data_IF_630807256762
#
_entry.id   IF_630807256762
#
_cell.length_a   1.000
_cell.length_b   1.000
_cell.length_c   1.000
_cell.angle_alpha   90.00
_cell.angle_beta   90.00
_cell.angle_gamma   90.00
#
_symmetry.space_group_name_H-M   'P 1'
#
loop_
_entity.id
_entity.type
_entity.pdbx_description
1 polymer ?
#
# COMPACT_ATOMS: atom_id res chain seq x y z
N UNK A 1 -0.68 -54.83 6.41
CA UNK A 1 -0.67 -53.22 5.62
C UNK A 1 -0.46 -51.83 6.62
N UNK A 2 0.96 -51.66 7.28
CA UNK A 2 1.37 -50.42 8.27
C UNK A 2 1.21 -49.36 7.75
N UNK A 3 0.39 -48.96 8.50
CA UNK A 3 -0.21 -47.32 8.26
C UNK A 3 0.35 -46.35 9.23
N UNK A 4 1.13 -46.00 8.08
CA UNK A 4 2.07 -44.66 8.30
C UNK A 4 1.74 -43.67 8.52
N UNK A 5 1.46 -43.21 10.09
CA UNK A 5 1.38 -41.82 10.97
C UNK A 5 2.30 -40.68 10.63
N UNK A 6 2.02 -40.00 9.55
CA UNK A 6 2.77 -38.57 9.35
C UNK A 6 2.25 -37.81 10.58
N UNK A 7 3.15 -37.45 11.52
CA UNK A 7 2.67 -36.71 12.77
C UNK A 7 3.39 -35.45 11.73
N UNK A 8 3.21 -34.13 11.50
CA UNK A 8 3.27 -33.29 11.42
C UNK A 8 3.06 -32.04 12.25
N UNK A 9 3.91 -32.69 13.43
CA UNK A 9 4.25 -31.47 14.60
C UNK A 9 5.00 -30.20 14.36
N UNK A 10 4.03 -29.04 13.62
CA UNK A 10 4.92 -27.67 13.15
C UNK A 10 4.71 -27.14 14.57
N UNK A 11 5.88 -26.99 14.88
CA UNK A 11 6.13 -25.77 15.96
C UNK A 11 5.86 -24.18 15.77
N UNK A 12 4.10 -24.42 15.80
CA UNK A 12 4.09 -23.05 15.79
C UNK A 12 4.04 -22.10 17.12
N UNK A 13 5.21 -22.03 17.60
CA UNK A 13 5.58 -20.38 18.35
C UNK A 13 4.45 -19.50 18.48
N UNK A 14 3.07 -19.23 19.10
CA UNK A 14 2.98 -18.13 18.89
C UNK A 14 3.84 -17.15 19.10
N UNK A 15 2.93 -16.13 18.28
CA UNK A 15 4.04 -14.76 18.54
C UNK A 15 4.05 -14.17 19.95
N UNK A 16 5.08 -13.92 20.18
CA UNK A 16 5.11 -13.61 21.51
C UNK A 16 3.96 -12.79 22.05
N UNK A 17 3.62 -12.56 23.68
CA UNK A 17 2.40 -11.73 23.68
C UNK A 17 3.00 -10.30 23.67
N UNK A 18 2.37 -9.67 22.99
CA UNK A 18 2.70 -7.57 23.19
C UNK A 18 1.95 -7.47 24.39
N UNK A 19 1.71 -8.41 25.67
CA UNK A 19 1.39 -8.05 27.07
C UNK A 19 2.09 -7.48 27.90
N UNK A 20 2.73 -6.30 27.36
CA UNK A 20 4.00 -5.66 27.73
C UNK A 20 3.23 -4.38 28.27
N UNK A 21 3.79 -3.32 29.53
CA UNK A 21 3.38 -2.09 29.81
C UNK A 21 3.49 -1.39 28.44
N UNK A 22 2.22 -0.09 28.20
CA UNK A 22 2.19 0.32 27.53
C UNK A 22 3.50 1.60 27.05
N UNK A 23 3.97 1.67 25.79
CA UNK A 23 5.29 2.10 25.30
C UNK A 23 5.10 3.77 25.61
N UNK A 24 6.02 4.43 25.62
CA UNK A 24 5.73 5.81 25.68
C UNK A 24 4.92 6.13 24.33
N UNK A 25 5.24 6.10 23.64
CA UNK A 25 4.47 6.12 22.09
C UNK A 25 2.64 5.84 22.22
N UNK A 26 2.68 4.55 22.72
CA UNK A 26 1.27 3.81 22.82
C UNK A 26 0.81 5.07 23.91
N UNK A 27 1.44 5.11 25.17
CA UNK A 27 0.61 6.13 25.85
C UNK A 27 -0.22 7.56 25.71
N UNK A 28 1.26 7.85 24.91
CA UNK A 28 0.71 9.67 24.18
C UNK A 28 0.08 9.55 22.92
N UNK A 29 -0.26 8.43 22.37
CA UNK A 29 -1.19 8.28 21.19
C UNK A 29 -2.65 8.09 22.37
N UNK A 30 -2.93 7.54 23.20
CA UNK A 30 -4.13 7.24 23.30
C UNK A 30 -4.33 8.29 24.08
N UNK A 31 -3.74 9.38 25.05
CA UNK A 31 -4.01 10.44 25.74
C UNK A 31 -4.62 11.54 24.39
N UNK A 32 -3.64 11.96 23.56
CA UNK A 32 -4.03 12.43 22.26
C UNK A 32 -5.79 12.43 21.87
N UNK A 33 -5.94 10.81 21.74
CA UNK A 33 -7.05 10.99 20.94
C UNK A 33 -7.98 10.90 22.45
N UNK A 34 -8.11 10.66 23.59
CA UNK A 34 -9.00 10.46 24.01
C UNK A 34 -9.42 12.35 24.53
N UNK A 35 -8.35 13.25 24.06
CA UNK A 35 -8.50 14.42 24.89
C UNK A 35 -9.50 15.03 23.50
N UNK A 36 -8.96 14.52 22.62
CA UNK A 36 -9.44 15.01 20.91
C UNK A 36 -11.12 15.15 20.78
N UNK A 37 -11.08 13.09 21.61
CA UNK A 37 -12.31 12.86 22.11
C UNK A 37 -13.45 13.77 22.94
N UNK A 38 -12.83 13.52 23.85
CA UNK A 38 -13.37 14.86 24.86
C UNK A 38 -13.75 16.37 24.35
N UNK A 39 -12.91 16.60 23.95
CA UNK A 39 -13.37 18.02 22.92
C UNK A 39 -14.00 18.41 21.98
N UNK A 40 -14.66 17.04 21.63
CA UNK A 40 -15.50 16.75 20.00
C UNK A 40 -14.81 17.22 19.18
N UNK A 41 -13.84 17.29 18.98
CA UNK A 41 -13.44 17.06 17.69
C UNK A 41 -13.29 15.98 16.66
N UNK A 42 -13.48 14.95 17.32
CA UNK A 42 -14.08 13.31 16.51
C UNK A 42 -14.67 12.53 17.53
N UNK A 43 -15.44 11.76 17.73
CA UNK A 43 -16.41 10.83 18.28
C UNK A 43 -15.12 9.45 18.33
N UNK A 44 -15.07 8.40 19.32
CA UNK A 44 -14.26 7.16 19.19
C UNK A 44 -15.01 6.19 17.77
N UNK A 45 -16.32 6.60 17.66
CA UNK A 45 -16.64 5.69 16.54
C UNK A 45 -15.75 6.20 15.32
N UNK A 46 -15.53 7.21 14.80
CA UNK A 46 -14.59 7.65 13.91
C UNK A 46 -13.83 7.28 13.92
N UNK A 47 -12.73 7.26 15.05
CA UNK A 47 -11.18 6.63 15.05
C UNK A 47 -11.32 5.23 14.49
N UNK A 48 -12.60 4.70 14.93
CA UNK A 48 -12.90 2.77 14.61
C UNK A 48 -12.94 2.78 13.44
N UNK A 49 -13.94 3.63 12.77
CA UNK A 49 -14.32 3.75 11.18
C UNK A 49 -13.03 3.92 10.15
N UNK A 50 -12.04 5.19 10.44
CA UNK A 50 -10.96 5.01 9.71
C UNK A 50 -10.08 4.04 9.78
N UNK A 51 -10.01 3.28 10.81
CA UNK A 51 -8.99 2.21 10.95
C UNK A 51 -9.73 1.28 9.71
N UNK A 52 -10.73 0.77 9.91
CA UNK A 52 -11.84 -0.37 9.37
C UNK A 52 -11.63 -0.27 7.66
N UNK A 53 -11.84 1.42 7.55
CA UNK A 53 -11.89 2.12 6.20
C UNK A 53 -10.34 2.02 5.22
N UNK A 54 -9.17 1.90 6.38
CA UNK A 54 -8.05 2.40 5.96
C UNK A 54 -7.56 0.64 6.28
N UNK A 55 -7.45 -0.62 6.75
CA UNK A 55 -7.36 -1.78 6.45
C UNK A 55 -8.21 -2.51 5.39
N UNK A 56 -9.18 -1.92 5.18
CA UNK A 56 -10.20 -2.37 4.02
C UNK A 56 -9.49 -2.36 2.66
N UNK A 57 -8.36 -1.38 2.58
CA UNK A 57 -7.72 -0.92 1.03
C UNK A 57 -6.98 -1.94 0.73
N UNK A 58 -6.62 -2.27 -0.07
CA UNK A 58 -6.01 -3.59 -0.81
C UNK A 58 -5.50 -2.62 -2.58
N UNK A 59 -3.96 -3.39 -2.75
CA UNK A 59 -3.46 -3.22 -4.50
C UNK A 59 -4.35 -4.17 -5.09
N UNK A 60 -5.46 -4.99 -4.94
CA UNK A 60 -6.38 -6.06 -5.85
C UNK A 60 -7.39 -4.64 -7.15
N UNK A 61 -7.67 -4.02 -6.17
CA UNK A 61 -7.95 -2.19 -7.46
C UNK A 61 -7.44 -1.89 -8.50
N UNK A 62 -5.84 -1.65 -7.79
CA UNK A 62 -4.93 -1.27 -8.83
C UNK A 62 -4.75 -2.64 -9.57
N UNK A 63 -4.66 -3.66 -9.72
CA UNK A 63 -4.44 -5.10 -10.33
C UNK A 63 -5.88 -5.52 -11.49
N UNK A 64 -7.21 -5.02 -11.03
CA UNK A 64 -8.37 -5.03 -11.72
C UNK A 64 -8.13 -3.76 -12.55
N UNK A 65 -7.50 -2.29 -12.65
CA UNK A 65 -7.81 -1.06 -13.45
C UNK A 65 -6.22 -1.85 -14.80
N UNK A 66 -5.38 -2.44 -14.54
CA UNK A 66 -4.68 -2.92 -15.05
C UNK A 66 -4.93 -3.81 -15.98
N UNK A 67 -5.48 -5.16 -15.77
CA UNK A 67 -6.10 -5.94 -16.06
C UNK A 67 -7.50 -5.76 -17.02
N UNK A 68 -8.17 -4.47 -17.14
CA UNK A 68 -8.72 -4.14 -17.75
C UNK A 68 -8.34 -3.49 -19.13
N UNK A 69 -6.70 -2.64 -18.66
CA UNK A 69 -6.20 -2.23 -19.05
C UNK A 69 -5.67 -2.74 -20.46
N UNK A 70 -5.45 -4.25 -19.96
CA UNK A 70 -4.43 -5.08 -21.05
C UNK A 70 -5.82 -5.48 -21.68
N UNK A 71 -6.75 -5.83 -21.47
CA UNK A 71 -7.83 -6.56 -22.18
C UNK A 71 -9.12 -5.47 -23.12
N UNK A 72 -8.81 -4.17 -22.98
CA UNK A 72 -9.58 -2.73 -23.39
C UNK A 72 -8.88 -2.10 -23.82
N UNK A 73 -8.13 -1.72 -25.26
CA UNK A 73 -6.89 -0.67 -25.40
C UNK A 73 -8.13 0.57 -25.77
N UNK A 74 -9.38 0.70 -25.97
CA UNK A 74 -9.77 2.14 -25.68
C UNK A 74 -9.92 2.78 -24.33
N UNK A 75 -9.93 1.39 -23.16
CA UNK A 75 -9.55 1.84 -21.49
C UNK A 75 -8.78 2.16 -21.66
N UNK A 76 -7.53 1.73 -22.00
CA UNK A 76 -5.92 1.35 -21.82
C UNK A 76 -5.78 3.54 -22.53
N UNK A 77 -5.75 3.78 -23.33
CA UNK A 77 -5.57 5.04 -23.90
C UNK A 77 -6.63 6.31 -23.33
N UNK A 78 -7.75 5.73 -22.72
CA UNK A 78 -8.22 6.98 -21.35
C UNK A 78 -7.51 6.51 -19.98
N UNK A 79 -7.47 5.49 -19.73
CA UNK A 79 -6.35 5.43 -18.95
C UNK A 79 -5.11 6.09 -18.62
N UNK A 80 -4.40 6.59 -20.07
CA UNK A 80 -2.98 6.74 -20.05
C UNK A 80 -3.37 8.70 -20.28
N UNK A 81 -4.63 9.15 -20.47
CA UNK A 81 -5.53 10.83 -20.65
C UNK A 81 -5.47 11.06 -19.29
N UNK A 82 -6.00 10.26 -18.75
CA UNK A 82 -6.64 10.84 -17.27
C UNK A 82 -7.53 9.84 -16.10
N UNK A 83 -6.03 9.09 -15.59
CA UNK A 83 -6.17 8.02 -15.05
C UNK A 83 -7.29 7.74 -13.87
N UNK A 84 -7.27 9.27 -13.57
CA UNK A 84 -8.55 9.77 -12.25
C UNK A 84 -10.06 9.14 -12.89
N UNK A 85 -10.18 9.66 -14.01
CA UNK A 85 -11.61 9.67 -14.85
C UNK A 85 -11.60 7.98 -15.45
N UNK A 86 -10.58 7.53 -15.43
CA UNK A 86 -10.91 6.10 -15.88
C UNK A 86 -10.92 5.07 -14.74
N UNK A 87 -10.56 5.73 -13.83
CA UNK A 87 -10.88 4.95 -12.65
C UNK A 87 -12.29 4.75 -12.08
N UNK A 88 -12.60 6.16 -12.03
CA UNK A 88 -14.39 6.66 -11.69
C UNK A 88 -15.22 5.58 -13.03
N UNK A 89 -14.71 5.33 -14.06
CA UNK A 89 -15.69 4.65 -14.86
C UNK A 89 -15.65 3.13 -14.13
N UNK A 90 -14.81 2.30 -13.37
CA UNK A 90 -15.09 1.09 -12.91
C UNK A 90 -15.24 1.21 -11.61
N UNK A 91 -15.73 2.54 -10.65
CA UNK A 91 -16.98 2.74 -9.91
C UNK A 91 -15.34 2.76 -8.22
N UNK A 92 -13.95 3.63 -8.90
CA UNK A 92 -12.70 2.89 -8.12
C UNK A 92 -12.77 4.93 -7.84
N UNK A 93 -12.84 5.34 -6.73
CA UNK A 93 -12.80 6.58 -6.39
C UNK A 93 -11.07 6.70 -5.75
N UNK A 94 -10.29 7.90 -6.38
CA UNK A 94 -8.87 7.89 -6.16
C UNK A 94 -8.83 8.83 -5.40
N UNK A 95 -9.62 9.68 -4.63
CA UNK A 95 -10.21 10.47 -3.59
C UNK A 95 -9.56 11.40 -4.20
N UNK A 96 -8.50 12.97 -2.95
CA UNK A 96 -8.46 14.26 -3.56
C UNK A 96 -7.27 14.01 -4.52
N UNK A 97 -6.81 12.88 -4.58
CA UNK A 97 -5.43 13.06 -5.76
C UNK A 97 -5.35 12.84 -6.96
N UNK A 98 -4.77 13.78 -7.99
CA UNK A 98 -4.70 13.31 -9.37
C UNK A 98 -3.89 12.15 -9.95
N UNK A 99 -4.50 11.44 -10.48
CA UNK A 99 -3.88 9.74 -10.87
C UNK A 99 -3.22 10.18 -12.23
N UNK A 100 -1.94 9.54 -12.32
CA UNK A 100 -1.25 9.44 -13.90
C UNK A 100 -0.67 8.19 -13.77
N UNK A 101 -1.18 7.58 -14.95
CA UNK A 101 -0.94 6.08 -15.23
C UNK A 101 0.38 6.30 -16.13
N UNK A 102 1.56 5.93 -15.86
CA UNK A 102 2.43 5.45 -16.90
C UNK A 102 2.73 4.24 -17.10
N UNK A 103 2.94 3.69 -18.59
CA UNK A 103 3.27 2.70 -19.45
C UNK A 103 4.49 2.23 -19.44
N UNK A 104 4.87 1.06 -18.95
CA UNK A 104 5.98 0.47 -19.44
C UNK A 104 5.82 -0.10 -20.80
N UNK A 105 6.98 0.36 -21.61
CA UNK A 105 7.30 -0.18 -22.90
C UNK A 105 8.25 -1.09 -22.71
N UNK A 106 8.45 -1.70 -24.05
CA UNK A 106 10.04 -2.83 -24.30
C UNK A 106 11.12 -1.45 -24.15
N UNK A 107 11.05 -0.52 -24.30
CA UNK A 107 11.86 0.85 -24.47
C UNK A 107 12.37 1.66 -23.08
N UNK A 108 10.93 1.77 -22.07
CA UNK A 108 11.25 1.97 -20.77
C UNK A 108 10.20 1.40 -19.68
N UNK A 109 11.04 1.43 -18.46
CA UNK A 109 10.61 0.87 -17.32
C UNK A 109 10.40 2.00 -16.74
N UNK A 110 9.46 2.10 -15.92
CA UNK A 110 8.79 3.29 -14.86
C UNK A 110 9.10 2.76 -13.87
N UNK A 111 9.59 3.69 -12.43
CA UNK A 111 9.17 3.45 -10.84
C UNK A 111 9.38 4.46 -10.06
N UNK A 112 8.04 4.75 -9.66
CA UNK A 112 7.59 5.77 -8.61
C UNK A 112 8.36 5.50 -7.20
N UNK A 113 8.87 6.99 -6.63
CA UNK A 113 8.87 7.74 -5.48
C UNK A 113 8.07 8.82 -4.90
N UNK A 114 8.59 9.03 -3.77
CA UNK A 114 7.84 10.23 -2.91
C UNK A 114 9.50 10.37 -2.05
N UNK A 115 10.71 11.41 -2.77
CA UNK A 115 11.63 11.64 -1.97
C UNK A 115 11.29 12.08 -0.69
N UNK A 116 10.43 13.05 -0.03
CA UNK A 116 9.87 14.01 0.45
C UNK A 116 9.36 13.59 1.15
N UNK A 117 8.14 12.61 1.29
CA UNK A 117 7.81 11.81 2.24
C UNK A 117 7.61 10.26 2.10
N UNK A 118 5.92 10.37 1.67
CA UNK A 118 5.60 9.30 1.32
C UNK A 118 4.50 9.03 0.30
N UNK A 119 4.45 9.83 -0.26
CA UNK A 119 3.17 10.02 -1.16
C UNK A 119 2.93 8.10 -1.38
N UNK A 120 1.30 8.39 -1.75
CA UNK A 120 1.05 6.75 -2.49
C UNK A 120 -0.54 6.82 -2.63
N UNK A 121 -0.77 6.24 -4.25
CA UNK A 121 -1.96 6.04 -4.45
C UNK A 121 -3.12 4.88 -3.55
N UNK A 122 -3.12 5.04 -2.03
CA UNK A 122 -3.49 4.29 -1.20
C UNK A 122 -5.13 3.90 -2.02
N UNK A 123 -6.11 4.59 -2.44
CA UNK A 123 -7.34 4.35 -2.71
C UNK A 123 -6.95 3.04 -3.76
N UNK A 124 -6.13 2.97 -4.55
CA UNK A 124 -5.96 2.34 -5.81
C UNK A 124 -4.96 1.02 -4.82
N UNK A 125 -3.55 1.24 -4.79
CA UNK A 125 -3.21 0.20 -4.11
C UNK A 125 -2.66 -0.08 -2.25
N UNK A 126 -3.63 0.65 -1.68
CA UNK A 126 -3.11 -0.10 -0.48
C UNK A 126 -2.17 1.17 0.32
N UNK A 127 -2.18 0.49 1.65
CA UNK A 127 -1.14 1.55 2.38
C UNK A 127 0.54 0.91 1.95
N UNK A 128 1.15 2.55 1.53
CA UNK A 128 2.49 2.07 1.50
C UNK A 128 3.59 0.96 2.34
N UNK A 129 3.83 -0.01 1.86
CA UNK A 129 4.81 -0.71 2.88
C UNK A 129 5.76 -0.15 2.96
N UNK A 130 6.53 -0.44 4.00
CA UNK A 130 7.45 0.42 5.19
C UNK A 130 8.69 0.61 4.67
N UNK A 131 9.22 -0.07 3.74
CA UNK A 131 10.33 0.01 3.14
C UNK A 131 10.23 1.28 1.78
N UNK A 132 9.13 1.31 1.30
CA UNK A 132 8.72 2.96 0.54
C UNK A 132 8.83 4.02 1.04
N UNK A 133 8.08 3.73 2.34
CA UNK A 133 8.40 5.10 3.45
C UNK A 133 10.24 5.32 3.76
N UNK A 134 10.78 4.32 3.96
CA UNK A 134 12.15 4.39 4.49
C UNK A 134 13.01 5.24 3.49
N UNK A 135 13.76 5.74 4.57
CA UNK A 135 14.82 6.42 3.51
C UNK A 135 15.91 5.47 2.41
N UNK A 136 16.33 4.67 2.95
CA UNK A 136 16.85 3.65 2.10
C UNK A 136 16.88 3.39 0.64
N UNK A 137 15.33 3.26 0.17
CA UNK A 137 14.32 3.20 -0.55
C UNK A 137 14.54 4.93 -1.65
N UNK A 138 14.13 5.58 -0.59
CA UNK A 138 13.52 7.21 -0.72
C UNK A 138 14.52 7.82 -2.25
N UNK A 139 16.19 7.96 -1.11
CA UNK A 139 17.46 8.38 -1.10
C UNK A 139 17.72 8.04 -2.60
N UNK A 140 18.37 6.38 -2.82
CA UNK A 140 18.73 5.79 -3.89
C UNK A 140 17.80 5.51 -4.81
N UNK A 141 17.17 5.51 -5.15
CA UNK A 141 16.50 5.44 -6.27
C UNK A 141 16.09 6.41 -7.20
N UNK A 142 16.04 7.19 -6.75
CA UNK A 142 16.60 8.46 -7.72
C UNK A 142 17.78 8.54 -8.25
N UNK A 143 18.80 8.15 -7.59
CA UNK A 143 20.05 8.01 -8.21
C UNK A 143 20.81 6.87 -8.99
N UNK A 144 20.40 5.64 -7.94
CA UNK A 144 20.69 4.29 -8.38
C UNK A 144 19.73 3.49 -9.01
N UNK A 145 18.81 3.78 -10.00
CA UNK A 145 17.43 3.31 -9.74
C UNK A 145 17.66 1.43 -10.26
N UNK A 146 18.31 1.53 -11.15
CA UNK A 146 18.87 0.36 -11.62
C UNK A 146 19.70 -0.87 -10.29
N UNK A 147 20.70 -0.53 -9.79
CA UNK A 147 20.75 -0.85 -8.64
C UNK A 147 20.24 -1.13 -7.56
N UNK A 148 18.63 -0.37 -7.15
CA UNK A 148 17.57 -0.40 -6.44
C UNK A 148 17.13 -1.70 -6.91
N UNK A 149 16.74 -1.74 -7.94
CA UNK A 149 15.47 -2.80 -8.82
C UNK A 149 16.16 -4.23 -8.93
N UNK A 150 17.50 -4.20 -8.87
CA UNK A 150 18.61 -5.40 -9.14
C UNK A 150 18.65 -5.80 -7.97
N UNK A 151 18.35 -5.22 -6.13
CA UNK A 151 17.95 -5.96 -4.72
C UNK A 151 16.45 -6.60 -4.72
N UNK A 152 15.89 -6.05 -5.63
CA UNK A 152 14.19 -6.50 -5.91
C UNK A 152 13.96 -8.03 -6.79
N UNK A 153 15.75 -8.58 -7.31
CA UNK A 153 15.68 -9.30 -8.48
C UNK A 153 14.91 -8.56 -9.96
N UNK A 154 15.12 -7.65 -9.65
CA UNK A 154 14.46 -6.96 -11.21
C UNK A 154 15.54 -6.09 -11.94
N UNK A 155 16.06 -6.94 -13.11
CA UNK A 155 16.66 -6.39 -13.82
C UNK A 155 16.26 -5.48 -15.41
N UNK A 156 17.14 -4.49 -14.87
CA UNK A 156 15.97 -3.37 -16.45
C UNK A 156 17.45 -3.44 -17.50
N UNK A 157 17.39 -3.66 -18.80
CA UNK A 157 18.35 -3.70 -19.94
C UNK A 157 18.58 -2.12 -20.15
#
# INVERSE_FOLDING_TARGET
MATDSHDHAHDHQPPPDEDGPLTYYQTMEIAVRELLIEKGVFGADDVRAAIEAMDARSSARGAEVVAHAWTDPAFKDALLADGTEACAQLGIDIGPTRLIAVENTEAVHNVIVCTLCSCYPRNLLGLPPDWYKAKAYRSRVVREPRAVLREFGTEVS
#
